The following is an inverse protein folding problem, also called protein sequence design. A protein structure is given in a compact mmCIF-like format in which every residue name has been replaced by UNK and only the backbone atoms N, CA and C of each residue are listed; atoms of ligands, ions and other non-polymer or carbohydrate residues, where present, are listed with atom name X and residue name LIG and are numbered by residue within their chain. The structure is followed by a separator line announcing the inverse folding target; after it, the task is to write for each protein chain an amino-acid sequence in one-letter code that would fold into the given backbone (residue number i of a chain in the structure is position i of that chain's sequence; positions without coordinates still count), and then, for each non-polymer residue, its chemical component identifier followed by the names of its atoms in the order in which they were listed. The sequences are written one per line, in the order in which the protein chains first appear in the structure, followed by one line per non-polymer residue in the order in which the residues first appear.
data_IF_585107004727
#
_entry.id   IF_585107004727
#
_cell.length_a   1.000
_cell.length_b   1.000
_cell.length_c   1.000
_cell.angle_alpha   90.00
_cell.angle_beta   90.00
_cell.angle_gamma   90.00
#
_symmetry.space_group_name_H-M   'P 1'
#
loop_
_entity.id
_entity.type
_entity.pdbx_description
1 polymer ?
#
# COMPACT_ATOMS: atom_id res chain seq x y z
N UNK A 1 7.19 16.74 -10.24
CA UNK A 1 7.23 15.88 -11.35
C UNK A 1 5.49 15.22 -10.98
N UNK A 2 4.28 14.90 -11.81
CA UNK A 2 3.71 14.60 -11.92
C UNK A 2 3.96 13.02 -11.75
N UNK A 3 3.45 12.34 -10.38
CA UNK A 3 4.22 11.03 -9.92
C UNK A 3 2.95 10.20 -9.93
N UNK A 4 2.98 9.34 -11.11
CA UNK A 4 1.78 8.16 -11.07
C UNK A 4 1.67 6.91 -10.76
N UNK A 5 -0.20 6.50 -10.44
CA UNK A 5 -0.01 5.57 -10.61
C UNK A 5 -0.70 5.05 -11.32
N UNK A 6 -0.81 4.14 -12.74
CA UNK A 6 -1.66 4.13 -13.56
C UNK A 6 -2.18 2.55 -13.73
N UNK A 7 -3.38 2.41 -14.17
CA UNK A 7 -4.12 1.53 -14.58
C UNK A 7 -4.40 0.98 -15.77
N UNK A 8 -4.63 -0.14 -16.16
CA UNK A 8 -4.08 -1.21 -17.75
C UNK A 8 -4.90 -0.51 -18.48
N UNK A 9 -6.43 0.12 -18.50
CA UNK A 9 -7.32 0.00 -20.00
C UNK A 9 -8.30 1.29 -19.94
N UNK A 10 -8.71 2.29 -20.06
CA UNK A 10 -7.73 2.86 -21.63
C UNK A 10 -7.00 4.58 -21.30
N UNK A 11 -5.92 4.12 -20.81
CA UNK A 11 -5.37 5.17 -20.75
C UNK A 11 -5.77 6.18 -19.54
N UNK A 12 -5.97 5.92 -18.47
CA UNK A 12 -6.03 6.10 -17.39
C UNK A 12 -4.63 6.57 -16.15
N UNK A 13 -4.74 8.03 -15.99
CA UNK A 13 -3.56 8.17 -14.81
C UNK A 13 -4.04 8.79 -13.82
N UNK A 14 -4.28 8.48 -12.54
CA UNK A 14 -4.31 8.38 -11.46
C UNK A 14 -2.97 9.16 -11.11
N UNK A 15 -2.67 10.19 -10.48
CA UNK A 15 -1.35 10.86 -9.48
C UNK A 15 -1.02 9.68 -8.20
N UNK A 16 0.00 9.08 -8.39
CA UNK A 16 0.18 8.26 -6.79
C UNK A 16 -0.32 8.37 -5.82
N UNK A 17 -0.47 10.03 -5.64
CA UNK A 17 -0.70 10.65 -3.99
C UNK A 17 -2.09 10.28 -3.63
N UNK A 18 -2.67 10.56 -4.70
CA UNK A 18 -4.35 10.59 -5.13
C UNK A 18 -4.67 8.96 -5.14
N UNK A 19 -4.00 8.30 -5.77
CA UNK A 19 -4.67 6.88 -5.34
C UNK A 19 -3.92 6.59 -4.35
N UNK A 20 -3.14 6.24 -3.17
CA UNK A 20 -2.99 5.82 -2.22
C UNK A 20 -3.83 7.17 -1.66
N UNK A 21 -4.19 7.82 -1.58
CA UNK A 21 -4.90 8.27 0.10
C UNK A 21 -6.82 7.74 -0.58
N UNK A 22 -6.79 7.80 -2.34
CA UNK A 22 -8.52 6.88 -2.58
C UNK A 22 -8.55 5.58 -2.12
N UNK A 23 -7.41 4.69 -1.92
CA UNK A 23 -7.33 3.31 -1.47
C UNK A 23 -7.70 3.87 0.05
N UNK A 24 -7.02 4.06 1.08
CA UNK A 24 -6.85 4.66 2.50
C UNK A 24 -8.79 5.04 2.37
N UNK A 25 -8.92 5.69 1.77
CA UNK A 25 -10.31 5.89 2.26
C UNK A 25 -11.11 5.15 2.31
N UNK A 26 -11.16 4.63 0.52
CA UNK A 26 -12.33 2.96 0.09
C UNK A 26 -11.56 1.95 1.27
N UNK A 27 -10.75 1.57 1.83
CA UNK A 27 -10.72 0.70 3.06
C UNK A 27 -10.86 0.82 4.02
N UNK A 28 -10.74 2.03 4.43
CA UNK A 28 -12.01 2.29 5.90
C UNK A 28 -13.18 2.61 5.61
N UNK A 29 -13.91 2.21 4.65
CA UNK A 29 -15.30 2.51 4.39
C UNK A 29 -15.35 1.09 4.16
N UNK A 30 -14.43 0.25 3.53
CA UNK A 30 -15.30 -1.13 3.39
C UNK A 30 -14.89 -2.15 4.78
N UNK A 31 -14.01 -1.67 5.57
CA UNK A 31 -13.75 -1.86 7.32
C UNK A 31 -14.77 -2.07 8.17
N UNK A 32 -15.59 -0.35 7.76
CA UNK A 32 -16.66 0.24 8.21
C UNK A 32 -18.36 -0.49 8.11
N UNK A 33 -17.97 -1.74 6.87
CA UNK A 33 -19.63 -2.12 6.59
C UNK A 33 -19.73 -3.02 7.89
N UNK A 34 -21.25 -3.62 7.82
CA UNK A 34 -22.04 -4.31 8.98
C UNK A 34 -20.92 -5.83 9.19
N UNK A 35 -20.92 -6.46 8.00
CA UNK A 35 -20.10 -7.53 8.05
C UNK A 35 -18.77 -7.85 8.80
N UNK A 36 -17.82 -6.85 7.82
CA UNK A 36 -16.05 -6.78 8.40
C UNK A 36 -15.81 -6.27 9.37
N UNK A 37 -16.88 -5.18 10.02
CA UNK A 37 -16.66 -4.46 10.86
C UNK A 37 -17.20 -5.45 12.24
N UNK A 38 -18.03 -6.63 11.98
CA UNK A 38 -18.61 -7.27 13.21
C UNK A 38 -17.36 -8.44 13.46
N UNK A 39 -17.03 -8.79 11.83
CA UNK A 39 -15.88 -9.69 12.28
C UNK A 39 -14.62 -9.06 13.23
N UNK A 40 -14.38 -8.10 12.47
CA UNK A 40 -13.42 -7.54 12.76
C UNK A 40 -13.29 -7.29 14.21
N UNK A 41 -14.08 -6.93 14.68
CA UNK A 41 -14.38 -6.63 15.74
C UNK A 41 -14.26 -7.62 16.76
N UNK A 42 -14.84 -8.36 16.75
CA UNK A 42 -14.60 -9.93 17.45
C UNK A 42 -12.84 -10.58 17.81
N UNK A 43 -12.24 -10.43 16.15
CA UNK A 43 -11.13 -10.80 16.53
C UNK A 43 -10.14 -9.77 16.94
N UNK A 44 -10.46 -8.55 16.99
CA UNK A 44 -10.23 -7.44 17.51
C UNK A 44 -9.73 -7.69 19.67
N UNK A 45 -10.97 -8.04 20.18
CA UNK A 45 -11.33 -8.05 21.35
C UNK A 45 -10.45 -9.40 21.53
N UNK A 46 -10.89 -10.43 20.81
CA UNK A 46 -9.57 -11.69 21.20
C UNK A 46 -8.01 -11.03 21.65
N UNK A 47 -8.08 -10.23 20.83
CA UNK A 47 -6.21 -9.81 20.35
C UNK A 47 -5.97 -8.35 21.54
N UNK A 48 -6.81 -8.09 21.92
CA UNK A 48 -7.40 -7.07 23.04
C UNK A 48 -6.67 -5.33 22.51
N UNK A 49 -6.94 -5.55 21.33
CA UNK A 49 -7.07 -4.07 20.50
C UNK A 49 -8.12 -3.47 20.15
N UNK A 50 -8.25 -2.41 19.98
CA UNK A 50 -9.38 -1.48 19.84
C UNK A 50 -9.69 -1.53 18.18
N UNK A 51 -10.90 -1.74 17.55
CA UNK A 51 -11.08 -1.97 15.94
C UNK A 51 -10.45 -0.63 15.99
N UNK A 52 -11.05 0.70 16.40
CA UNK A 52 -9.47 2.06 15.08
C UNK A 52 -8.24 1.63 15.25
N UNK A 53 -7.66 0.80 15.99
CA UNK A 53 -6.33 0.56 16.27
C UNK A 53 -6.08 -0.21 14.47
N UNK A 54 -7.13 -0.96 14.69
CA UNK A 54 -7.13 -2.06 13.76
C UNK A 54 -7.35 -1.12 12.27
N UNK A 55 -7.97 -0.22 12.03
CA UNK A 55 -7.95 0.26 11.12
C UNK A 55 -7.06 1.14 10.49
N UNK A 56 -6.29 1.61 11.63
CA UNK A 56 -5.05 2.70 11.57
C UNK A 56 -4.10 1.82 10.92
N UNK A 57 -4.05 0.47 11.18
CA UNK A 57 -2.88 0.48 10.82
C UNK A 57 -3.57 -0.31 9.41
N UNK A 58 -4.60 -0.63 8.95
CA UNK A 58 -4.94 -0.68 7.95
C UNK A 58 -5.21 0.49 6.67
N UNK A 59 -4.96 1.37 7.23
CA UNK A 59 -5.18 3.33 6.64
C UNK A 59 -3.59 3.14 6.21
N UNK A 60 -2.72 2.76 7.19
CA UNK A 60 -1.21 2.80 7.12
C UNK A 60 -0.84 1.78 5.54
N UNK A 61 -1.51 0.63 5.75
CA UNK A 61 -0.79 -0.01 4.71
C UNK A 61 -1.67 0.61 3.49
N UNK A 62 -2.85 0.95 3.26
CA UNK A 62 -2.97 1.90 2.17
C UNK A 62 -1.92 2.36 1.51
N UNK A 63 -1.80 3.33 2.62
CA UNK A 63 -0.74 4.27 2.29
C UNK A 63 0.39 4.01 2.15
N UNK A 64 0.97 2.83 2.47
CA UNK A 64 2.27 2.15 1.37
C UNK A 64 2.49 1.50 0.50
N UNK A 65 1.11 0.17 0.82
CA UNK A 65 0.99 -0.57 -0.41
C UNK A 65 1.92 -0.30 -1.67
N UNK A 66 2.06 0.58 -2.22
CA UNK A 66 2.25 1.57 -3.51
C UNK A 66 3.53 2.33 -3.74
N UNK A 67 3.97 2.86 -2.48
CA UNK A 67 4.65 3.82 -2.33
C UNK A 67 6.42 3.73 -3.04
N UNK A 68 6.81 2.48 -3.21
CA UNK A 68 7.61 1.91 -4.21
C UNK A 68 7.51 2.60 -5.30
N UNK A 69 6.44 2.49 -6.05
CA UNK A 69 6.12 3.44 -7.07
C UNK A 69 6.86 4.71 -8.07
N UNK A 70 7.04 5.22 -6.21
CA UNK A 70 7.41 6.82 -6.37
C UNK A 70 8.79 6.86 -7.19
N UNK A 71 9.43 5.59 -7.47
CA UNK A 71 10.95 5.36 -7.64
C UNK A 71 11.12 5.87 -9.04
N UNK A 72 12.11 6.56 -9.74
CA UNK A 72 12.42 6.98 -10.82
C UNK A 72 12.37 5.51 -12.39
N UNK A 73 12.72 4.83 -11.62
CA UNK A 73 12.91 3.40 -13.01
C UNK A 73 11.24 3.32 -12.88
N UNK A 74 10.40 3.39 -12.23
CA UNK A 74 8.88 2.88 -12.42
C UNK A 74 8.27 4.28 -13.17
N UNK A 75 8.90 5.81 -13.20
CA UNK A 75 8.13 6.61 -13.19
C UNK A 75 8.37 7.61 -14.24
N UNK A 76 10.15 6.79 -14.96
CA UNK A 76 10.42 7.12 -16.39
C UNK A 76 9.79 5.99 -17.21
N UNK A 77 8.89 4.98 -17.19
CA UNK A 77 8.08 3.89 -17.82
C UNK A 77 6.23 4.69 -17.52
N UNK A 78 6.30 5.11 -16.35
CA UNK A 78 4.99 6.33 -16.50
C UNK A 78 4.69 6.80 -17.41
N UNK A 79 5.96 7.67 -17.34
CA UNK A 79 5.70 8.96 -18.31
C UNK A 79 5.87 8.71 -19.70
N UNK A 80 6.75 7.93 -20.26
CA UNK A 80 6.57 7.46 -21.41
C UNK A 80 5.57 7.07 -22.06
N UNK A 81 4.54 6.21 -21.45
CA UNK A 81 3.48 5.35 -21.52
C UNK A 81 2.25 6.99 -21.93
N UNK A 82 2.34 7.78 -20.87
CA UNK A 82 1.68 8.95 -20.81
C UNK A 82 1.70 9.74 -22.22
N UNK A 83 2.82 10.09 -22.90
CA UNK A 83 3.01 10.44 -23.68
C UNK A 83 3.04 9.85 -25.16
N UNK A 84 2.93 8.53 -25.01
CA UNK A 84 2.36 7.40 -26.05
C UNK A 84 3.53 7.12 -26.62
N UNK A 85 4.80 7.17 -25.81
CA UNK A 85 5.88 7.07 -26.48
C UNK A 85 6.92 5.38 -26.13
N UNK A 86 6.30 5.27 -25.00
CA UNK A 86 6.46 3.65 -24.63
C UNK A 86 5.59 2.47 -24.86
N UNK A 87 5.91 1.41 -24.23
CA UNK A 87 5.20 0.12 -24.15
C UNK A 87 3.33 0.44 -23.92
N UNK A 88 2.54 -0.27 -24.70
CA UNK A 88 1.06 -0.45 -24.54
C UNK A 88 0.87 -0.72 -23.23
N UNK A 89 1.53 -1.81 -22.54
CA UNK A 89 1.59 -1.88 -20.95
C UNK A 89 2.72 -1.51 -20.16
N UNK A 90 2.73 -1.48 -18.96
CA UNK A 90 3.39 -1.10 -17.90
C UNK A 90 3.62 -2.18 -17.05
N UNK A 91 4.51 -2.80 -16.21
CA UNK A 91 4.80 -3.59 -15.58
C UNK A 91 5.79 -2.76 -14.13
N UNK A 92 5.09 -3.26 -12.74
CA UNK A 92 5.70 -2.44 -11.70
C UNK A 92 5.97 -4.10 -11.35
N UNK A 93 6.74 -4.75 -11.75
CA UNK A 93 7.38 -5.93 -10.85
C UNK A 93 8.27 -5.32 -9.60
N UNK A 94 8.07 -6.31 -8.53
CA UNK A 94 8.67 -5.77 -7.15
C UNK A 94 7.96 -4.30 -6.37
N UNK A 95 7.40 -3.55 -6.89
CA UNK A 95 7.06 -2.28 -6.31
C UNK A 95 6.14 -2.78 -4.85
N UNK A 96 6.01 -3.84 -4.80
CA UNK A 96 5.26 -4.17 -3.40
C UNK A 96 6.34 -4.74 -2.49
N UNK A 97 7.63 -5.01 -2.93
CA UNK A 97 8.74 -5.47 -1.96
C UNK A 97 9.27 -4.11 -1.50
N UNK A 98 9.25 -3.35 -2.49
CA UNK A 98 10.41 -2.14 -2.68
C UNK A 98 9.59 -1.09 -1.12
N UNK A 99 8.11 -1.28 -1.72
CA UNK A 99 7.35 -0.68 -0.65
C UNK A 99 7.30 -0.94 0.83
N UNK A 100 7.11 -2.67 0.81
CA UNK A 100 7.84 -3.69 1.95
C UNK A 100 8.87 -2.63 2.91
N UNK A 101 9.60 -2.86 1.90
CA UNK A 101 11.14 -2.62 2.52
C UNK A 101 11.42 -1.08 2.62
N UNK A 102 10.72 -0.04 2.17
CA UNK A 102 10.38 1.35 2.60
C UNK A 102 10.00 1.51 3.92
N UNK A 103 8.48 0.74 4.10
CA UNK A 103 7.85 0.23 5.28
C UNK A 103 8.79 0.04 6.51
N UNK A 104 9.56 -0.89 6.36
CA UNK A 104 9.94 -1.59 7.48
C UNK A 104 11.23 -1.14 7.61
N UNK A 105 11.82 -0.20 7.14
CA UNK A 105 13.28 0.82 7.09
C UNK A 105 12.34 2.03 8.48
N UNK A 106 10.97 2.17 7.56
CA UNK A 106 10.27 3.49 8.68
C UNK A 106 9.90 2.96 9.93
N UNK A 107 9.76 1.54 10.05
CA UNK A 107 9.07 1.46 11.71
C UNK A 107 10.40 1.06 12.37
N UNK A 108 11.59 0.65 12.15
CA UNK A 108 12.89 0.67 12.36
C UNK A 108 13.36 1.55 13.06
N UNK A 109 13.63 2.55 11.86
CA UNK A 109 13.91 4.11 12.43
C UNK A 109 13.09 4.51 13.05
N UNK A 110 11.63 4.82 13.63
CA UNK A 110 11.15 4.99 14.71
C UNK A 110 11.19 4.45 15.77
N UNK A 111 11.01 2.62 15.80
CA UNK A 111 11.39 1.86 17.06
C UNK A 111 13.08 2.47 17.32
N UNK A 112 14.03 2.79 16.77
CA UNK A 112 15.11 3.24 17.75
C UNK A 112 15.11 4.57 18.35
N UNK A 113 13.95 5.42 17.42
CA UNK A 113 14.24 6.92 18.14
C UNK A 113 13.24 6.75 19.15
N UNK A 114 12.20 6.02 19.72
CA UNK A 114 10.80 6.26 20.55
C UNK A 114 11.33 5.43 21.19
N UNK A 115 11.60 4.08 21.34
CA UNK A 115 11.90 2.31 21.79
C UNK A 115 10.28 2.19 22.14
N UNK A 116 9.89 2.32 21.01
CA UNK A 116 8.40 1.91 20.77
C UNK A 116 7.60 1.35 19.74
N UNK A 117 6.84 0.58 19.52
CA UNK A 117 6.28 0.49 17.90
C UNK A 117 4.93 1.84 17.83
N UNK A 118 4.57 2.25 16.93
CA UNK A 118 3.63 3.21 16.44
C UNK A 118 2.75 3.11 16.76
N UNK A 119 2.10 1.65 16.80
CA UNK A 119 1.15 0.89 17.66
C UNK A 119 1.51 0.56 19.02
N UNK A 120 -0.34 0.30 19.51
CA UNK A 120 -0.10 -0.25 21.09
C UNK A 120 0.30 -1.68 21.06
N UNK A 121 0.23 -2.89 19.98
CA UNK A 121 1.05 -3.75 19.56
C UNK A 121 1.56 -4.08 18.36
N UNK A 122 3.03 -4.51 18.75
CA UNK A 122 3.51 -4.69 17.82
C UNK A 122 3.40 -5.52 16.59
N UNK A 123 2.43 -6.53 16.82
CA UNK A 123 1.39 -7.27 15.08
C UNK A 123 1.03 -6.81 14.21
N UNK A 124 0.63 -5.29 15.22
CA UNK A 124 -0.29 -4.19 13.59
C UNK A 124 0.55 -4.38 12.73
N UNK A 125 1.69 -3.69 13.41
CA UNK A 125 3.10 -3.39 12.27
C UNK A 125 3.38 -4.17 11.53
N UNK A 126 3.20 -5.86 12.24
CA UNK A 126 3.63 -6.85 11.13
C UNK A 126 2.20 -7.11 10.17
N UNK A 127 0.78 -6.79 10.72
CA UNK A 127 -0.52 -7.11 9.77
C UNK A 127 -0.32 -5.96 8.62
N UNK A 128 0.30 -4.80 9.06
CA UNK A 128 0.60 -3.47 8.01
C UNK A 128 1.67 -4.20 7.29
N UNK A 129 2.68 -5.14 7.73
CA UNK A 129 3.78 -5.67 6.25
C UNK A 129 2.84 -6.48 5.59
N UNK A 130 2.00 -7.23 6.22
CA UNK A 130 1.79 -8.48 5.64
C UNK A 130 0.90 -7.70 4.11
N UNK A 131 -0.22 -7.12 4.44
CA UNK A 131 -0.99 -6.12 3.62
C UNK A 131 -0.23 -5.91 2.79
N UNK A 132 0.62 -4.83 2.84
CA UNK A 132 1.69 -4.41 1.56
C UNK A 132 2.17 -5.07 0.82
N UNK A 133 2.98 -6.37 1.85
CA UNK A 133 3.46 -7.09 0.99
C UNK A 133 2.38 -7.95 -0.38
N UNK A 134 0.98 -8.36 0.18
CA UNK A 134 0.71 -9.22 -0.39
C UNK A 134 -0.69 -8.68 -1.64
N UNK A 135 -0.84 -7.45 -1.41
CA UNK A 135 -2.00 -6.74 -1.81
C UNK A 135 -1.94 -7.02 -3.59
N UNK A 136 -0.81 -7.80 -4.07
CA UNK A 136 -1.01 -8.19 -5.62
C UNK A 136 -1.28 -9.93 -5.33
N UNK A 137 -2.01 -10.68 -4.06
CA UNK A 137 -1.44 -12.32 -4.08
C UNK A 137 -2.43 -12.99 -4.97
N UNK A 138 -3.82 -11.83 -5.20
CA UNK A 138 -4.69 -12.41 -6.24
C UNK A 138 -4.29 -12.71 -7.62
N UNK A 139 -3.26 -11.68 -8.29
CA UNK A 139 -2.60 -11.76 -9.04
C UNK A 139 -1.81 -12.80 -9.61
N UNK A 140 -0.77 -12.09 -8.54
CA UNK A 140 0.76 -12.86 -8.64
C UNK A 140 1.03 -13.25 -7.42
N UNK A 141 2.17 -14.77 -7.08
CA UNK A 141 2.80 -14.61 -5.70
C UNK A 141 4.13 -14.30 -5.92
N UNK A 142 4.54 -13.63 -4.41
CA UNK A 142 5.65 -13.19 -4.35
C UNK A 142 6.14 -14.92 -3.59
N UNK A 143 7.13 -15.21 -4.19
CA UNK A 143 8.30 -16.21 -3.52
C UNK A 143 9.53 -15.71 -3.10
N UNK A 144 9.84 -16.48 -1.73
CA UNK A 144 11.15 -16.37 -1.07
C UNK A 144 12.21 -15.58 -1.84
N UNK A 145 12.55 -16.36 -3.07
CA UNK A 145 13.46 -16.51 -3.61
C UNK A 145 13.41 -14.49 -4.56
N UNK A 146 12.15 -14.52 -4.82
CA UNK A 146 11.83 -12.82 -5.38
C UNK A 146 12.27 -11.70 -3.95
N UNK A 147 12.79 -12.15 -3.06
CA UNK A 147 13.53 -11.11 -1.88
C UNK A 147 15.07 -10.89 -2.15
N UNK A 148 15.92 -11.93 -2.44
CA UNK A 148 16.77 -11.76 -3.35
C UNK A 148 17.39 -11.38 -4.49
N UNK A 149 16.36 -10.99 -5.07
CA UNK A 149 16.04 -10.40 -6.48
C UNK A 149 17.77 -9.19 -6.71
N UNK A 150 18.61 -9.44 -7.35
CA UNK A 150 19.19 -8.75 -7.59
C UNK A 150 18.71 -7.19 -8.84
N UNK A 151 17.82 -7.46 -9.46
CA UNK A 151 17.07 -6.60 -9.96
C UNK A 151 16.31 -5.30 -9.17
N UNK A 152 16.16 -6.08 -7.96
CA UNK A 152 15.63 -4.62 -6.69
C UNK A 152 16.72 -3.47 -6.46
N UNK A 153 17.74 -3.74 -6.13
CA UNK A 153 18.86 -3.15 -6.17
C UNK A 153 19.29 -2.11 -7.40
N UNK A 154 18.99 -2.52 -8.92
CA UNK A 154 19.39 -1.92 -9.67
C UNK A 154 18.22 -0.96 -10.10
N UNK A 155 16.49 -1.44 -9.59
CA UNK A 155 15.33 -0.24 -9.29
C UNK A 155 15.73 1.08 -8.87
N UNK A 156 16.49 0.54 -7.48
CA UNK A 156 16.36 1.74 -6.31
C UNK A 156 17.92 2.38 -7.06
N UNK A 157 19.03 2.12 -7.38
CA UNK A 157 19.88 2.56 -7.61
C UNK A 157 20.19 3.58 -8.94
N UNK A 158 18.49 3.66 -9.58
CA UNK A 158 18.19 3.58 -10.75
C UNK A 158 17.65 5.09 -11.13
N UNK A 159 18.79 6.52 -10.98
CA UNK A 159 18.65 7.95 -10.67
C UNK A 159 18.23 8.23 -9.24
N UNK A 160 18.36 7.58 -8.52
CA UNK A 160 18.28 7.67 -7.06
C UNK A 160 17.52 9.22 -6.71
N UNK A 161 18.63 10.40 -6.80
CA UNK A 161 18.35 11.50 -6.54
C UNK A 161 16.87 12.06 -7.12
N UNK A 162 16.28 11.52 -8.35
CA UNK A 162 14.96 11.71 -9.07
C UNK A 162 14.35 10.70 -7.96
N UNK A 163 14.27 9.57 -7.57
CA UNK A 163 13.52 8.50 -6.73
C UNK A 163 13.53 9.44 -5.60
N UNK A 164 14.46 9.70 -5.28
CA UNK A 164 14.08 10.67 -3.84
C UNK A 164 13.09 11.77 -4.07
N UNK A 165 13.28 12.62 -5.12
CA UNK A 165 12.42 13.77 -5.37
C UNK A 165 11.03 13.35 -5.54
N UNK A 166 10.66 12.60 -6.52
CA UNK A 166 9.44 11.72 -6.62
C UNK A 166 8.69 11.85 -4.78
N UNK A 167 9.69 10.72 -4.68
CA UNK A 167 8.88 10.70 -3.36
C UNK A 167 8.81 11.60 -1.84
N UNK A 168 9.70 12.63 -2.06
CA UNK A 168 9.29 13.68 -1.24
C UNK A 168 8.17 14.73 -1.39
N UNK A 169 7.59 14.58 -3.16
CA UNK A 169 6.59 15.11 -3.84
C UNK A 169 5.46 14.07 -3.44
N UNK A 170 5.51 12.90 -3.00
CA UNK A 170 4.29 12.39 -2.72
C UNK A 170 3.89 12.19 -1.46
N UNK A 171 5.29 11.94 -0.23
CA UNK A 171 4.81 12.58 0.67
C UNK A 171 3.94 13.82 1.06
N UNK A 172 4.32 14.94 0.57
CA UNK A 172 4.12 16.24 0.88
C UNK A 172 2.54 16.51 0.45
N UNK A 173 2.10 15.52 -0.59
CA UNK A 173 1.11 15.47 -1.07
C UNK A 173 0.26 14.51 -0.05
N UNK A 174 0.26 13.74 0.40
CA UNK A 174 0.07 12.60 1.08
C UNK A 174 -0.65 13.41 2.44
N UNK A 175 0.21 14.18 3.32
CA UNK A 175 0.17 14.90 4.97
C UNK A 175 -0.84 16.18 4.19
N UNK A 176 -1.42 16.47 3.17
CA UNK A 176 -2.34 17.55 3.15
C UNK A 176 -3.82 16.43 3.51
N UNK A 177 -3.86 15.35 3.43
CA UNK A 177 -5.39 14.66 2.98
C UNK A 177 -5.16 13.56 3.98
N UNK A 178 -4.36 12.59 4.12
CA UNK A 178 -4.71 11.11 5.06
C UNK A 178 -4.68 11.74 6.59
N UNK A 179 -6.03 11.58 6.74
CA UNK A 179 -6.21 11.71 8.42
C UNK A 179 -5.98 10.25 9.08
N UNK A 180 -4.76 9.63 8.86
CA UNK A 180 -4.28 9.02 10.13
C UNK A 180 -3.19 9.45 10.79
N UNK A 181 -3.61 9.07 12.08
CA UNK A 181 -2.40 9.49 12.71
C UNK A 181 -1.35 8.63 12.87
N UNK A 182 -1.14 7.49 12.70
CA UNK A 182 0.09 7.14 12.03
C UNK A 182 0.78 7.05 11.05
N UNK A 183 -0.13 7.11 10.13
CA UNK A 183 0.43 7.08 8.89
C UNK A 183 1.27 8.60 8.76
N UNK A 184 0.23 10.03 9.40
CA UNK A 184 1.27 10.96 9.45
C UNK A 184 2.69 10.77 10.13
N UNK A 185 2.44 10.20 11.43
CA UNK A 185 4.04 9.97 12.21
C UNK A 185 4.72 8.86 11.06
N UNK A 186 4.73 7.88 10.89
CA UNK A 186 5.57 7.34 9.52
C UNK A 186 6.06 7.76 8.16
N UNK A 187 4.82 8.69 7.46
CA UNK A 187 5.29 10.00 6.87
C UNK A 187 6.25 10.81 6.87
N UNK A 188 6.51 11.29 8.54
CA UNK A 188 7.17 12.11 8.74
C UNK A 188 8.66 11.54 8.73
N UNK A 189 8.40 10.22 9.20
CA UNK A 189 10.26 9.30 9.61
C UNK A 189 10.58 9.45 8.24
N UNK A 190 9.53 9.23 7.41
CA UNK A 190 10.50 8.62 5.97
C UNK A 190 10.82 10.13 5.29
N UNK A 191 10.11 11.25 5.65
CA UNK A 191 10.22 12.13 5.06
C UNK A 191 12.02 12.81 5.80
N UNK A 192 12.62 12.66 6.93
CA UNK A 192 13.48 13.19 7.67
C UNK A 192 14.38 12.06 7.26
N UNK A 193 14.16 11.05 6.93
CA UNK A 193 15.22 10.16 6.17
C UNK A 193 15.27 9.17 5.30
N UNK A 194 14.65 10.22 4.18
CA UNK A 194 15.01 9.58 2.92
C UNK A 194 16.05 9.17 1.69
N UNK A 195 17.14 9.97 2.49
CA UNK A 195 18.45 9.96 2.05
C UNK A 195 18.62 8.45 2.28
N UNK A 196 18.43 7.86 3.63
CA UNK A 196 18.92 6.77 4.18
C UNK A 196 17.74 6.10 3.85
N UNK A 197 16.55 5.88 3.51
CA UNK A 197 15.38 4.79 3.60
C UNK A 197 15.50 4.44 1.93
N UNK A 198 15.26 5.41 1.02
CA UNK A 198 15.21 4.74 -0.35
C UNK A 198 16.54 4.07 -1.40
N UNK A 199 17.42 4.59 -0.73
CA UNK A 199 18.92 3.57 -1.48
C UNK A 199 18.95 3.07 -0.78
N UNK A 200 18.35 2.14 0.37
CA UNK A 200 18.77 0.90 1.17
C UNK A 200 17.50 -0.27 1.20
N UNK A 201 18.07 -1.00 0.83
CA UNK A 201 17.54 -2.71 0.57
C UNK A 201 17.43 -3.72 1.19
N UNK A 202 17.00 -4.04 2.42
CA UNK A 202 17.20 -5.56 3.29
C UNK A 202 15.89 -6.31 3.40
N UNK A 203 16.05 -7.67 2.75
CA UNK A 203 14.95 -8.75 2.55
C UNK A 203 14.85 -9.11 4.32
N UNK A 204 16.06 -9.09 5.34
CA UNK A 204 16.17 -9.33 6.97
C UNK A 204 14.72 -8.76 7.28
N UNK A 205 15.14 -7.41 6.84
CA UNK A 205 13.64 -6.28 7.80
C UNK A 205 12.26 -6.78 7.11
N UNK A 206 12.15 -7.38 5.93
CA UNK A 206 10.71 -7.71 5.82
C UNK A 206 10.60 -8.80 6.39
N UNK A 207 11.31 -9.76 6.43
CA UNK A 207 11.03 -10.95 7.05
C UNK A 207 10.72 -10.35 8.40
N UNK A 208 11.53 -10.27 9.36
CA UNK A 208 11.41 -9.52 10.89
C UNK A 208 9.76 -8.93 10.88
N UNK A 209 9.17 -8.08 10.32
CA UNK A 209 8.27 -7.52 10.10
C UNK A 209 6.74 -8.62 9.41
N UNK A 210 7.18 -9.54 8.79
CA UNK A 210 6.49 -10.01 7.82
C UNK A 210 5.60 -11.27 9.36
N UNK A 211 5.87 -11.56 10.43
CA UNK A 211 5.82 -12.76 10.72
C UNK A 211 4.61 -12.39 11.59
N UNK A 212 3.35 -12.95 11.96
CA UNK A 212 2.57 -13.17 13.02
C UNK A 212 2.16 -14.51 13.31
N UNK A 213 2.46 -14.77 14.53
CA UNK A 213 2.39 -16.21 15.22
C UNK A 213 1.17 -16.85 15.94
N UNK A 214 -0.31 -15.43 16.18
CA UNK A 214 -1.54 -16.15 16.43
C UNK A 214 -2.04 -16.33 15.01
N UNK A 215 -3.23 -17.28 15.60
CA UNK A 215 -4.09 -17.15 14.72
C UNK A 215 -5.92 -16.44 13.92
N UNK A 216 -5.72 -15.30 15.19
CA UNK A 216 -6.49 -14.06 14.96
C UNK A 216 -5.67 -13.80 14.17
N UNK A 217 -4.72 -13.12 14.94
CA UNK A 217 -3.74 -11.94 13.91
C UNK A 217 -3.67 -12.62 12.67
N UNK A 218 -3.51 -13.49 12.26
CA UNK A 218 -3.54 -13.88 10.93
C UNK A 218 -4.96 -14.33 10.07
N UNK A 219 -5.83 -14.41 10.81
CA UNK A 219 -6.98 -13.72 10.45
C UNK A 219 -7.37 -12.42 9.59
N UNK A 220 -7.56 -11.75 10.54
CA UNK A 220 -7.28 -10.17 10.60
C UNK A 220 -6.39 -10.25 9.84
N UNK A 221 -5.06 -10.15 9.55
CA UNK A 221 -4.61 -10.21 8.45
C UNK A 221 -4.60 -10.16 6.95
N UNK A 222 -5.34 -11.69 6.85
CA UNK A 222 -6.00 -11.97 5.57
C UNK A 222 -7.42 -11.08 5.22
N UNK A 223 -8.08 -10.69 6.33
CA UNK A 223 -9.19 -9.81 5.74
C UNK A 223 -8.81 -8.77 5.59
N UNK A 224 -7.83 -8.03 6.08
CA UNK A 224 -7.36 -6.25 5.86
C UNK A 224 -6.66 -6.69 4.42
N UNK A 225 -5.69 -7.38 4.31
CA UNK A 225 -5.34 -7.62 2.80
C UNK A 225 -5.90 -7.77 1.66
N UNK A 226 -7.05 -8.48 2.02
CA UNK A 226 -8.31 -8.74 1.54
C UNK A 226 -8.93 -7.48 1.04
N UNK A 227 -9.79 -6.68 2.07
CA UNK A 227 -9.57 -5.21 1.88
C UNK A 227 -8.83 -4.12 1.15
N UNK A 228 -7.97 -4.24 1.17
CA UNK A 228 -6.68 -3.79 0.93
C UNK A 228 -6.78 -3.86 -0.76
N UNK A 229 -6.72 -5.32 -1.30
CA UNK A 229 -7.07 -5.60 -2.58
C UNK A 229 -8.08 -5.02 -3.42
N UNK A 230 -9.34 -5.15 -2.83
CA UNK A 230 -10.30 -4.67 -2.94
C UNK A 230 -10.22 -2.89 -2.96
N UNK A 231 -9.88 -2.60 -2.24
CA UNK A 231 -9.71 -0.80 -2.57
C UNK A 231 -8.71 -0.47 -2.95
N UNK A 232 -8.14 -0.78 -3.60
CA UNK A 232 -6.69 -0.55 -4.12
C UNK A 232 -7.61 -0.87 -5.60
N UNK A 233 -8.22 -1.87 -6.26
CA UNK A 233 -9.08 -1.75 -7.29
C UNK A 233 -10.30 -1.33 -7.55
N UNK A 234 -10.70 -0.95 -6.13
CA UNK A 234 -11.89 0.06 -6.42
C UNK A 234 -11.35 1.38 -6.56
N UNK A 235 -10.50 2.11 -6.35
CA UNK A 235 -10.10 3.16 -6.41
C UNK A 235 -9.22 3.40 -7.88
N UNK A 236 -8.81 2.34 -8.51
CA UNK A 236 -8.30 2.41 -10.25
C UNK A 236 -9.89 2.07 -10.94
N UNK A 237 -10.79 1.44 -10.53
CA UNK A 237 -11.83 1.48 -11.41
C UNK A 237 -12.62 2.66 -11.44
N UNK A 238 -12.94 3.52 -9.90
CA UNK A 238 -13.54 5.23 -10.51
C UNK A 238 -12.15 6.02 -11.40
N UNK A 239 -11.40 5.71 -11.25
CA UNK A 239 -10.09 6.91 -11.63
C UNK A 239 -10.60 6.55 -12.92
N UNK A 240 -10.98 5.72 -13.64
CA UNK A 240 -10.55 5.35 -14.67
C UNK A 240 -12.57 5.32 -15.70
N UNK A 241 -13.30 5.87 -14.98
CA UNK A 241 -14.85 6.25 -14.98
C UNK A 241 -15.58 5.21 -15.41
N UNK A 242 -15.38 3.95 -14.39
CA UNK A 242 -16.03 2.81 -14.28
C UNK A 242 -15.79 2.45 -15.73
N UNK A 243 -14.20 2.21 -16.23
CA UNK A 243 -14.25 1.24 -17.29
C UNK A 243 -13.16 0.70 -16.54
N UNK A 244 -13.37 -0.87 -16.72
CA UNK A 244 -12.23 -2.05 -17.14
C UNK A 244 -12.57 -3.03 -17.56
N UNK A 245 -11.70 -4.20 -17.58
CA UNK A 245 -11.96 -5.58 -18.34
C UNK A 245 -12.80 -5.72 -17.34
N UNK A 246 -14.17 -6.89 -18.30
CA UNK A 246 -15.80 -7.05 -17.55
C UNK A 246 -15.27 -8.01 -16.45
N UNK A 247 -14.08 -8.86 -16.20
CA UNK A 247 -14.15 -9.44 -14.91
C UNK A 247 -13.74 -8.50 -13.36
N UNK A 248 -13.52 -7.42 -13.85
CA UNK A 248 -12.39 -6.36 -12.49
C UNK A 248 -13.64 -5.84 -12.04
N UNK A 249 -14.71 -5.49 -13.42
CA UNK A 249 -15.97 -4.65 -12.78
C UNK A 249 -17.05 -5.84 -12.51
N UNK A 250 -17.69 -6.87 -12.99
CA UNK A 250 -18.09 -7.80 -12.22
C UNK A 250 -17.60 -8.10 -10.58
N UNK A 251 -15.85 -8.82 -10.69
CA UNK A 251 -15.64 -9.26 -9.16
C UNK A 251 -16.10 -7.47 -8.23
N UNK A 252 -15.64 -6.95 -8.38
CA UNK A 252 -15.48 -5.28 -7.07
C UNK A 252 -17.25 -5.40 -7.17
N UNK A 253 -17.94 -5.12 -8.37
CA UNK A 253 -18.84 -4.70 -8.02
C UNK A 253 -20.21 -5.60 -7.07
N UNK A 254 -19.99 -7.00 -7.95
CA UNK A 254 -20.82 -7.43 -6.92
C UNK A 254 -20.22 -7.97 -5.71
N UNK A 255 -19.07 -7.68 -4.93
CA UNK A 255 -18.58 -7.62 -3.62
C UNK A 255 -18.91 -6.40 -2.99
N UNK A 256 -18.91 -5.25 -3.72
CA UNK A 256 -19.20 -4.35 -2.89
C UNK A 256 -20.68 -4.12 -2.83
N UNK A 257 -21.53 -4.64 -3.79
CA UNK A 257 -23.24 -4.54 -3.84
C UNK A 257 -23.74 -5.71 -2.49
N UNK A 258 -22.62 -7.13 -2.62
CA UNK A 258 -22.93 -7.48 -1.45
C UNK A 258 -22.79 -7.15 0.45
N UNK A 259 -21.69 -6.21 0.18
CA UNK A 259 -21.74 -5.58 1.39
C UNK A 259 -22.43 -4.08 1.77
N UNK A 260 -23.41 -4.13 0.40
CA UNK A 260 -24.48 -2.93 0.52
C UNK A 260 -24.02 -1.20 0.14
N UNK A 261 -23.17 -1.56 -0.66
CA UNK A 261 -21.67 -0.58 -1.25
C UNK A 261 -22.43 -0.09 -2.72
N UNK A 262 -22.44 1.10 -3.05
CA UNK A 262 -22.39 1.47 -4.63
C UNK A 262 -21.15 2.07 -5.01
N UNK A 263 -20.31 2.02 -5.72
CA UNK A 263 -19.06 2.50 -6.88
C UNK A 263 -19.48 4.21 -6.71
N UNK A 264 -20.79 4.30 -6.77
CA UNK A 264 -20.74 5.87 -7.14
C UNK A 264 -20.92 6.59 -5.74
N UNK A 265 -21.17 5.96 -4.80
CA UNK A 265 -21.46 6.37 -3.70
C UNK A 265 -20.38 7.34 -2.59
N UNK A 266 -20.37 8.60 -3.54
CA UNK A 266 -19.13 9.27 -3.10
C UNK A 266 -19.40 11.20 -2.98
#
# INVERSE_FOLDING_TARGET
MVVYARYEYPRGYQELSRHLRGTAIKIEKLLRTRIIKHTIDQLAQLTRVDFSEVIEAAKTAAVFHDIGKALHYYQKQAYEVVKGEGKKYMSFIFHELISANIYAKVIKIHLNQVSQYPYSKPWLANLTMQAILLHHQGLRMITIEKLYSDIISNIIANQLSNSIQNMQSVIKDLYTSVSCKISNVLLNILEQNINNIIPYYNQLLIQDLYRLEDTTQIEMSRIITGCLMIADTWDAYEAMGGRARRYVQDAIVRYLKTLGLSVYDS
#
